data_IF_185825552015
#
_entry.id   IF_185825552015
#
_cell.length_a   1.000
_cell.length_b   1.000
_cell.length_c   1.000
_cell.angle_alpha   90.00
_cell.angle_beta   90.00
_cell.angle_gamma   90.00
#
_symmetry.space_group_name_H-M   'P 1'
#
loop_
_entity.id
_entity.type
_entity.pdbx_description
1 polymer ?
#
# COMPACT_ATOMS: atom_id res chain seq x y z
N UNK A 1 -3.53 -21.40 1.58
CA UNK A 1 -2.06 -20.35 1.16
C UNK A 1 -1.68 -19.58 2.51
N UNK A 2 -0.88 -19.04 3.44
CA UNK A 2 -0.59 -18.47 4.20
C UNK A 2 0.31 -17.00 3.69
N UNK A 3 -0.44 -15.89 3.27
CA UNK A 3 0.16 -14.66 2.79
C UNK A 3 1.77 -14.37 3.35
N UNK A 4 2.37 -13.88 3.10
CA UNK A 4 3.43 -13.49 4.21
C UNK A 4 3.12 -11.68 4.15
N UNK A 5 3.32 -11.25 5.00
CA UNK A 5 3.11 -10.02 5.30
C UNK A 5 4.29 -8.99 5.58
N UNK A 6 4.14 -7.64 5.46
CA UNK A 6 5.15 -6.83 6.12
C UNK A 6 5.44 -6.29 7.35
N UNK A 7 6.53 -6.20 8.03
CA UNK A 7 7.05 -6.15 8.85
C UNK A 7 6.76 -4.36 9.53
N UNK A 8 6.52 -3.68 10.69
CA UNK A 8 6.67 -2.18 10.68
C UNK A 8 7.95 -1.63 9.63
N UNK A 9 9.16 -2.66 10.52
CA UNK A 9 10.75 -1.93 9.99
C UNK A 9 10.50 -2.06 8.14
N UNK A 10 9.83 -2.89 7.62
CA UNK A 10 10.54 -3.04 6.06
C UNK A 10 9.75 -2.14 5.68
N UNK A 11 8.29 -1.11 6.22
CA UNK A 11 7.52 0.07 5.93
C UNK A 11 8.34 1.00 5.87
N UNK A 12 9.05 1.42 7.27
CA UNK A 12 9.82 2.27 7.66
C UNK A 12 11.00 2.65 6.67
N UNK A 13 11.75 1.29 6.60
CA UNK A 13 12.89 1.46 5.65
C UNK A 13 12.38 1.94 3.81
N UNK A 14 10.81 1.18 3.42
CA UNK A 14 10.35 2.54 2.03
C UNK A 14 9.99 3.40 2.54
N UNK A 15 9.58 4.04 3.55
CA UNK A 15 9.73 5.38 3.89
C UNK A 15 10.78 6.35 3.60
N UNK A 16 11.71 5.33 4.83
CA UNK A 16 12.32 6.57 4.51
C UNK A 16 13.23 6.56 3.38
N UNK A 17 13.37 5.72 2.15
CA UNK A 17 14.23 5.52 0.89
C UNK A 17 13.30 6.36 -0.02
N UNK A 18 11.99 6.51 0.06
CA UNK A 18 11.35 7.36 -0.89
C UNK A 18 11.14 8.37 -0.60
N UNK A 19 11.50 8.90 0.86
CA UNK A 19 11.49 10.07 1.10
C UNK A 19 13.15 11.20 0.20
N UNK A 20 14.39 9.88 0.38
CA UNK A 20 15.26 10.54 0.38
C UNK A 20 15.28 10.34 -1.19
N UNK A 21 14.95 9.82 -2.02
CA UNK A 21 14.77 9.74 -3.63
C UNK A 21 13.84 10.68 -3.90
N UNK A 22 13.05 11.09 -3.61
CA UNK A 22 11.71 11.71 -3.99
C UNK A 22 11.50 13.44 -3.00
N UNK A 23 12.14 13.82 -2.23
CA UNK A 23 11.79 14.57 -1.63
C UNK A 23 10.48 14.54 -0.53
N UNK A 24 10.48 15.29 0.99
CA UNK A 24 9.57 15.29 1.75
C UNK A 24 10.13 15.01 3.10
N UNK A 25 9.13 15.73 3.96
CA UNK A 25 9.68 15.47 5.42
C UNK A 25 9.34 13.96 5.67
N UNK A 26 11.13 13.86 6.76
CA UNK A 26 10.76 12.49 7.31
C UNK A 26 10.23 12.78 8.65
N UNK A 27 9.95 11.18 9.04
CA UNK A 27 9.61 11.53 10.76
C UNK A 27 7.82 10.55 10.29
N UNK A 28 7.42 9.90 11.75
CA UNK A 28 6.58 9.37 12.31
C UNK A 28 5.56 9.85 13.03
N UNK A 29 4.16 10.07 12.72
CA UNK A 29 3.44 11.31 13.78
C UNK A 29 2.56 10.24 14.47
N UNK A 30 2.26 9.16 13.92
CA UNK A 30 1.38 8.26 14.56
C UNK A 30 2.05 6.51 14.14
N UNK A 31 2.51 6.07 15.35
CA UNK A 31 2.95 4.42 15.24
C UNK A 31 1.63 3.59 15.83
N UNK A 32 0.69 3.47 16.51
CA UNK A 32 -0.51 2.98 16.11
C UNK A 32 -1.32 3.16 14.56
N UNK A 33 -1.30 3.92 14.17
CA UNK A 33 -1.95 4.53 13.18
C UNK A 33 -0.86 3.32 11.64
N UNK A 34 0.41 3.39 11.72
CA UNK A 34 0.86 2.48 11.05
C UNK A 34 0.47 1.03 11.54
N UNK A 35 0.95 0.70 12.48
CA UNK A 35 0.53 -0.66 13.73
C UNK A 35 -1.09 -1.27 12.92
N UNK A 36 -1.75 -0.21 12.80
CA UNK A 36 -2.82 -0.62 12.44
C UNK A 36 -3.41 -1.25 10.91
N UNK A 37 -3.04 -0.47 10.11
CA UNK A 37 -2.62 -0.07 8.94
C UNK A 37 -1.92 -1.77 8.32
N UNK A 38 -1.22 -2.21 8.80
CA UNK A 38 -0.66 -3.30 9.23
C UNK A 38 -1.23 -4.68 9.24
N UNK A 39 -1.92 -4.16 10.53
CA UNK A 39 -2.76 -5.52 10.74
C UNK A 39 -4.29 -5.36 9.85
N UNK A 40 -4.63 -4.32 9.49
CA UNK A 40 -5.53 -4.74 8.93
C UNK A 40 -6.21 -5.51 7.75
N UNK A 41 -5.20 -6.22 6.76
CA UNK A 41 -5.27 -6.98 6.07
C UNK A 41 -5.34 -8.43 6.81
N UNK A 42 -4.74 -8.55 7.45
CA UNK A 42 -4.92 -10.27 8.90
C UNK A 42 -5.82 -10.29 9.78
N UNK A 43 -7.21 -9.38 9.28
CA UNK A 43 -8.20 -9.65 10.09
C UNK A 43 -9.53 -10.33 9.53
N UNK A 44 -9.36 -11.58 8.64
CA UNK A 44 -9.41 -12.50 8.20
C UNK A 44 -10.96 -12.78 7.60
N UNK A 45 -11.19 -11.59 7.20
CA UNK A 45 -12.85 -11.31 6.51
C UNK A 45 -12.61 -11.17 4.92
N UNK A 46 -10.81 -11.03 4.16
CA UNK A 46 -10.69 -10.59 2.93
C UNK A 46 -11.12 -12.01 2.57
N UNK A 47 -10.79 -12.62 1.66
CA UNK A 47 -11.27 -13.54 0.32
C UNK A 47 -10.07 -14.15 -0.48
N UNK A 48 -9.53 -12.85 -0.99
CA UNK A 48 -8.26 -12.95 -1.47
C UNK A 48 -7.07 -12.02 -1.34
N UNK A 49 -5.92 -12.48 -1.98
CA UNK A 49 -4.60 -11.48 -1.86
C UNK A 49 -5.03 -9.98 -2.12
N UNK A 50 -5.86 -9.76 -3.46
CA UNK A 50 -6.09 -8.64 -4.15
C UNK A 50 -7.25 -8.22 -3.04
N UNK A 51 -7.82 -8.59 -2.41
CA UNK A 51 -9.13 -7.61 -0.93
C UNK A 51 -7.68 -7.52 -0.07
N UNK A 52 -6.89 -8.26 0.87
CA UNK A 52 -6.63 -7.78 1.34
C UNK A 52 -5.37 -6.67 1.18
N UNK A 53 -4.34 -6.55 -0.15
CA UNK A 53 -3.49 -5.84 -0.21
C UNK A 53 -4.67 -4.37 -0.64
N UNK A 54 -5.79 -4.37 -1.12
CA UNK A 54 -6.77 -3.34 -0.98
C UNK A 54 -6.75 -2.77 0.37
N UNK A 55 -7.22 -3.80 1.21
CA UNK A 55 -7.31 -3.50 2.52
C UNK A 55 -6.07 -2.68 3.29
N UNK A 56 -4.51 -3.30 2.69
CA UNK A 56 -3.35 -2.58 2.92
C UNK A 56 -3.03 -1.14 2.69
N UNK A 57 -3.32 -1.12 1.28
CA UNK A 57 -3.34 0.42 0.73
C UNK A 57 -4.11 1.33 1.07
N UNK A 58 -5.14 1.11 0.86
CA UNK A 58 -6.24 2.19 1.59
C UNK A 58 -6.08 2.41 3.31
N UNK A 59 -5.73 1.27 4.05
CA UNK A 59 -5.32 1.88 5.11
C UNK A 59 -4.13 2.82 5.44
N UNK A 60 -3.38 2.37 4.57
CA UNK A 60 -1.80 3.22 4.77
C UNK A 60 -2.36 3.93 4.52
N UNK A 61 -2.47 4.33 3.20
CA UNK A 61 -3.04 5.95 2.67
C UNK A 61 -3.49 7.05 3.64
N UNK A 62 -5.03 5.85 4.52
CA UNK A 62 -5.42 6.73 5.21
C UNK A 62 -5.63 7.26 6.62
N UNK A 63 -4.60 6.42 6.88
CA UNK A 63 -3.98 6.78 8.51
C UNK A 63 -2.96 7.20 9.17
N UNK A 64 -2.00 8.22 7.92
CA UNK A 64 -1.55 9.35 7.84
C UNK A 64 -0.40 8.84 8.83
N UNK A 65 0.35 7.71 8.86
CA UNK A 65 1.10 7.60 9.98
C UNK A 65 2.50 8.52 9.73
N UNK A 66 2.84 9.21 8.86
CA UNK A 66 3.82 9.90 8.42
C UNK A 66 3.69 11.50 8.03
N UNK A 67 4.43 12.02 8.49
CA UNK A 67 4.57 13.63 8.15
C UNK A 67 4.35 13.88 6.67
N UNK A 68 5.15 13.13 5.91
CA UNK A 68 4.75 13.15 4.44
C UNK A 68 4.99 11.84 3.86
N UNK A 69 4.75 11.69 2.53
CA UNK A 69 4.76 10.11 1.79
C UNK A 69 3.56 9.26 2.20
N UNK A 70 2.69 9.74 2.46
CA UNK A 70 1.68 8.25 2.93
C UNK A 70 1.13 7.50 1.45
N UNK A 71 1.04 8.17 0.97
CA UNK A 71 -0.03 7.73 -0.68
C UNK A 71 1.16 7.13 -1.32
N UNK A 72 2.70 7.25 -1.10
CA UNK A 72 3.75 7.02 -2.11
C UNK A 72 4.06 5.42 -1.09
N UNK A 73 4.32 5.55 -0.25
CA UNK A 73 4.75 4.46 0.68
C UNK A 73 3.38 3.50 0.81
N UNK A 74 2.31 3.96 1.10
CA UNK A 74 0.82 3.17 0.78
C UNK A 74 1.33 2.37 -0.54
N UNK A 75 1.53 2.58 -1.67
CA UNK A 75 1.62 2.11 -2.78
C UNK A 75 2.72 1.17 -2.93
N UNK A 76 4.23 1.43 -2.56
CA UNK A 76 5.12 1.19 -2.56
C UNK A 76 5.31 -0.28 -1.69
N UNK A 77 4.43 0.04 -0.24
CA UNK A 77 4.40 -1.43 0.51
C UNK A 77 3.25 -2.36 0.24
N UNK A 78 2.84 -1.75 -0.53
CA UNK A 78 1.60 -2.56 -1.39
C UNK A 78 2.02 -3.49 -2.62
N UNK A 79 2.80 -2.66 -3.21
CA UNK A 79 3.90 -3.26 -3.87
C UNK A 79 4.69 -4.82 -3.87
N UNK A 80 5.36 -4.36 -2.85
CA UNK A 80 6.15 -5.42 -2.00
C UNK A 80 5.35 -6.25 -0.99
N UNK A 81 4.34 -5.98 -0.24
CA UNK A 81 3.57 -6.83 -0.18
C UNK A 81 3.04 -7.85 -0.85
N UNK A 82 2.73 -7.34 -2.18
CA UNK A 82 2.61 -8.10 -3.24
C UNK A 82 3.58 -9.26 -4.05
N UNK A 83 4.81 -8.49 -4.11
CA UNK A 83 5.97 -9.75 -4.56
C UNK A 83 6.58 -10.76 -3.10
N UNK A 84 6.42 -10.57 -2.19
CA UNK A 84 6.37 -11.52 -1.16
C UNK A 84 5.61 -12.50 -1.29
N UNK A 85 4.24 -12.06 -2.23
CA UNK A 85 3.44 -13.12 -2.67
C UNK A 85 3.48 -13.84 -3.93
N UNK A 86 4.39 -13.38 -4.72
CA UNK A 86 4.44 -14.06 -5.87
C UNK A 86 4.15 -12.89 -6.80
N UNK A 87 3.71 -11.75 -6.84
CA UNK A 87 2.58 -11.11 -7.80
C UNK A 87 3.28 -9.37 -7.35
N UNK A 88 3.32 -8.55 -8.58
CA UNK A 88 3.69 -7.12 -8.33
C UNK A 88 2.92 -6.22 -9.30
N UNK A 89 2.54 -5.15 -9.03
CA UNK A 89 1.95 -4.00 -9.44
C UNK A 89 2.33 -3.36 -11.08
N UNK A 90 2.03 -3.82 -12.38
CA UNK A 90 2.41 -3.39 -13.52
C UNK A 90 1.74 -2.65 -14.21
N UNK A 91 2.12 -1.24 -14.11
CA UNK A 91 1.73 -0.14 -14.38
C UNK A 91 3.04 0.66 -14.49
N UNK A 92 2.37 1.83 -15.98
CA UNK A 92 3.70 2.92 -16.04
C UNK A 92 3.86 4.08 -14.58
N UNK A 93 4.54 4.82 -14.47
CA UNK A 93 4.99 5.95 -13.54
C UNK A 93 4.11 6.79 -14.08
N UNK A 94 3.52 7.31 -14.95
CA UNK A 94 2.40 8.09 -15.26
C UNK A 94 0.91 7.70 -14.77
N UNK A 95 0.58 6.48 -14.72
CA UNK A 95 -0.68 5.71 -14.21
C UNK A 95 -0.72 5.46 -12.78
N UNK A 96 0.22 5.04 -12.01
CA UNK A 96 0.73 5.04 -10.77
C UNK A 96 0.79 6.38 -10.00
N UNK A 97 0.99 7.85 -10.42
CA UNK A 97 1.43 8.75 -10.16
C UNK A 97 -0.59 9.33 -10.16
N UNK A 98 -1.19 9.08 -11.27
CA UNK A 98 -2.37 9.33 -11.20
C UNK A 98 -3.64 8.66 -9.99
N UNK A 99 -3.23 7.44 -9.93
CA UNK A 99 -3.85 6.36 -9.63
C UNK A 99 -3.69 6.70 -7.97
N UNK A 100 -2.34 6.88 -7.39
CA UNK A 100 -1.74 7.77 -5.96
C UNK A 100 -2.57 8.72 -5.55
N UNK A 101 -2.76 10.05 -6.76
CA UNK A 101 -2.83 10.85 -6.13
C UNK A 101 -4.15 11.04 -5.77
N UNK A 102 -5.40 10.62 -6.83
CA UNK A 102 -6.53 10.44 -6.63
C UNK A 102 -7.29 9.00 -5.59
N UNK A 103 -6.14 8.56 -4.82
CA UNK A 103 -6.81 7.07 -4.28
C UNK A 103 -7.80 7.55 -2.90
N UNK A 104 -7.39 8.33 -2.38
CA UNK A 104 -8.48 9.11 -1.18
C UNK A 104 -9.69 9.97 -1.78
N UNK A 105 -9.89 10.19 -2.70
CA UNK A 105 -10.93 10.71 -3.49
C UNK A 105 -12.43 9.97 -3.15
N UNK A 106 -13.75 10.67 -3.24
CA UNK A 106 -14.56 9.51 -3.07
C UNK A 106 -14.83 8.24 -1.82
N UNK A 107 -15.12 8.69 -1.04
CA UNK A 107 -15.00 7.73 0.36
C UNK A 107 -15.68 6.71 0.36
N UNK A 108 -17.00 6.85 -0.34
CA UNK A 108 -18.39 6.07 0.05
C UNK A 108 -17.63 4.69 -1.49
N UNK A 109 -16.84 4.39 -2.37
CA UNK A 109 -16.99 3.51 -3.57
C UNK A 109 -14.93 3.53 -3.21
N UNK A 110 -14.32 3.95 -2.01
CA UNK A 110 -12.75 3.80 -2.35
C UNK A 110 -12.45 2.37 -2.29
N UNK A 111 -12.86 1.63 -1.40
CA UNK A 111 -12.20 0.21 -1.21
C UNK A 111 -12.54 -0.68 -2.55
N UNK A 112 -13.50 -0.63 -3.69
CA UNK A 112 -13.90 -1.35 -4.74
C UNK A 112 -13.46 -0.70 -5.93
N UNK A 113 -13.28 0.90 -5.88
CA UNK A 113 -11.81 1.27 -6.90
C UNK A 113 -10.98 0.82 -6.70
N UNK A 114 -9.99 1.10 -5.26
CA UNK A 114 -8.59 0.22 -4.96
C UNK A 114 -8.74 -1.09 -5.49
N UNK A 115 -9.48 -1.71 -5.34
CA UNK A 115 -9.65 -3.18 -5.42
C UNK A 115 -9.89 -3.23 -6.93
N UNK A 116 -10.66 -2.93 -7.75
CA UNK A 116 -10.72 -3.15 -9.18
C UNK A 116 -9.38 -2.50 -9.74
N UNK A 117 -8.66 -1.15 -9.48
CA UNK A 117 -7.80 -0.91 -9.96
C UNK A 117 -6.46 -2.10 -10.05
N UNK A 118 -6.63 -2.69 -8.29
CA UNK A 118 -5.59 -4.17 -8.41
C UNK A 118 -5.35 -4.83 -9.25
N UNK A 119 -6.93 -5.17 -9.26
CA UNK A 119 -7.34 -6.11 -10.07
C UNK A 119 -6.73 -6.41 -11.26
N UNK A 120 -6.56 -5.04 -12.23
CA UNK A 120 -6.38 -4.77 -13.79
C UNK A 120 -4.70 -4.56 -13.75
N UNK A 121 -4.12 -4.13 -12.55
CA UNK A 121 -2.78 -3.72 -12.95
C UNK A 121 -1.95 -5.19 -11.96
N UNK A 122 -2.31 -6.03 -11.25
CA UNK A 122 -1.29 -7.15 -10.92
C UNK A 122 -1.41 -8.63 -10.96
N UNK A 123 0.04 -8.22 -11.89
CA UNK A 123 0.10 -10.05 -12.87
C UNK A 123 1.43 -10.39 -11.94
N UNK A 124 2.01 -12.16 -12.10
CA UNK A 124 2.59 -12.55 -11.66
C UNK A 124 3.73 -11.85 -11.62
N UNK A 125 4.86 -12.20 -10.69
CA UNK A 125 6.54 -11.92 -10.82
C UNK A 125 7.30 -12.67 -11.57
N UNK A 126 7.86 -12.42 -12.80
CA UNK A 126 8.67 -12.94 -13.41
C UNK A 126 9.39 -14.03 -12.84
N UNK A 127 9.91 -15.05 -12.98
CA UNK A 127 10.52 -16.16 -12.55
C UNK A 127 11.66 -15.96 -13.03
#
# INVERSE_FOLDING_TARGET
MTYTYLTVEQVLEIHSDQIKQTGGSPGIIAMGALESALARPRLGYYHSLIEEATAFLESLATNHPFLDGNKRVAFLATDLFLRLNGFSINCDADEANRFIRNILEDRQDRFDRVRNWLKAHVVPTPS
#
